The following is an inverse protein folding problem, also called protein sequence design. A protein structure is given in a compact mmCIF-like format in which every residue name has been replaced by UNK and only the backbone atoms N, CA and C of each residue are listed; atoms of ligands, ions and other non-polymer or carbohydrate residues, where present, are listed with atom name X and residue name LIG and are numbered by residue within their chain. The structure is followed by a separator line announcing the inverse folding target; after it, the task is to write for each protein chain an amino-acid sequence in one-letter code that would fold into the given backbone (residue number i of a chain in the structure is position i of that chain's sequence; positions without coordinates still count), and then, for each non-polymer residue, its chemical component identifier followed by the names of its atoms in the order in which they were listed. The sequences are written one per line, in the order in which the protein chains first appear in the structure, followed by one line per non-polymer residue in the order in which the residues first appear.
data_IF_886396712440
#
_entry.id   IF_886396712440
#
_cell.length_a   1.000
_cell.length_b   1.000
_cell.length_c   1.000
_cell.angle_alpha   90.00
_cell.angle_beta   90.00
_cell.angle_gamma   90.00
#
_symmetry.space_group_name_H-M   'P 1'
#
loop_
_entity.id
_entity.type
_entity.pdbx_description
1 polymer ?
#
# COMPACT_ATOMS: atom_id res chain seq x y z
N UNK A 1 34.37 15.72 -6.05
CA UNK A 1 32.99 15.58 -6.62
C UNK A 1 32.49 14.03 -7.11
N UNK A 2 32.23 13.17 -6.31
CA UNK A 2 31.85 12.31 -7.32
C UNK A 2 30.27 12.22 -7.24
N UNK A 3 29.89 11.81 -8.20
CA UNK A 3 28.51 11.78 -8.14
C UNK A 3 27.81 10.55 -7.72
N UNK A 4 27.42 10.31 -6.44
CA UNK A 4 26.77 9.13 -6.26
C UNK A 4 25.21 9.27 -6.48
N UNK A 5 25.05 7.95 -7.18
CA UNK A 5 23.98 6.96 -7.36
C UNK A 5 22.92 7.55 -7.27
N UNK A 6 22.50 8.64 -7.67
CA UNK A 6 20.71 9.05 -7.90
C UNK A 6 19.89 7.54 -8.29
N UNK A 7 19.88 6.87 -8.85
CA UNK A 7 19.02 6.03 -9.99
C UNK A 7 18.58 5.24 -9.05
N UNK A 8 19.14 4.40 -8.05
CA UNK A 8 18.54 3.45 -6.91
C UNK A 8 17.73 3.97 -6.19
N UNK A 9 17.84 5.32 -5.23
CA UNK A 9 16.15 5.93 -4.57
C UNK A 9 16.05 6.35 -5.51
N UNK A 10 16.11 6.87 -6.96
CA UNK A 10 14.16 6.85 -7.27
C UNK A 10 13.66 5.83 -7.72
N UNK A 11 14.37 4.59 -8.39
CA UNK A 11 13.48 3.21 -8.24
C UNK A 11 13.04 2.75 -7.21
N UNK A 12 13.46 3.09 -5.65
CA UNK A 12 12.89 2.57 -4.88
C UNK A 12 11.37 3.83 -4.43
N UNK A 13 11.74 4.63 -4.67
CA UNK A 13 10.88 5.74 -4.23
C UNK A 13 9.48 6.09 -5.33
N UNK A 14 9.69 5.09 -6.70
CA UNK A 14 8.70 5.04 -7.62
C UNK A 14 8.43 4.00 -7.51
N UNK A 15 8.85 2.88 -6.68
CA UNK A 15 8.39 1.55 -6.26
C UNK A 15 6.97 1.60 -5.21
N UNK A 16 7.88 2.47 -4.55
CA UNK A 16 7.33 2.59 -3.28
C UNK A 16 5.54 3.37 -3.51
N UNK A 17 6.45 4.80 -4.36
CA UNK A 17 4.34 5.18 -4.63
C UNK A 17 3.95 4.10 -5.49
N UNK A 18 3.89 3.45 -6.79
CA UNK A 18 3.42 2.84 -6.86
C UNK A 18 2.45 1.92 -6.19
N UNK A 19 2.85 1.00 -5.57
CA UNK A 19 2.29 0.05 -4.17
C UNK A 19 1.62 0.84 -3.31
N UNK A 20 1.79 1.86 -3.13
CA UNK A 20 0.85 2.99 -2.22
C UNK A 20 -0.03 3.59 -2.43
N UNK A 21 -0.15 4.05 -4.44
CA UNK A 21 -0.97 4.38 -4.82
C UNK A 21 -2.30 3.20 -5.16
N UNK A 22 -1.41 1.84 -5.92
CA UNK A 22 -2.34 0.35 -6.17
C UNK A 22 -2.66 -0.07 -4.79
N UNK A 23 -2.65 0.38 -3.54
CA UNK A 23 -2.99 0.16 -2.14
C UNK A 23 -3.99 1.16 -2.03
N UNK A 24 -4.42 1.92 -2.18
CA UNK A 24 -5.48 2.94 -2.26
C UNK A 24 -6.36 2.93 -3.00
N UNK A 25 -5.73 2.36 -4.70
CA UNK A 25 -6.76 2.60 -5.82
C UNK A 25 -7.64 0.93 -5.50
N UNK A 26 -6.76 0.07 -4.90
CA UNK A 26 -6.99 -1.30 -5.17
C UNK A 26 -8.25 -1.42 -3.76
N UNK A 27 -8.05 -1.34 -2.66
CA UNK A 27 -9.09 -0.94 -1.60
C UNK A 27 -10.27 -0.30 -2.32
N UNK A 28 -9.92 1.07 -2.67
CA UNK A 28 -11.36 1.77 -3.54
C UNK A 28 -11.97 1.17 -4.64
N UNK A 29 -11.63 0.70 -5.33
CA UNK A 29 -12.30 0.19 -6.68
C UNK A 29 -12.25 -0.90 -6.63
N UNK A 30 -11.82 -1.98 -5.93
CA UNK A 30 -12.28 -3.59 -5.92
C UNK A 30 -13.38 -3.52 -4.42
N UNK A 31 -13.44 -3.04 -3.23
CA UNK A 31 -13.89 -3.26 -1.92
C UNK A 31 -15.06 -1.76 -1.26
N UNK A 32 -14.33 -0.89 -2.17
CA UNK A 32 -15.43 -0.14 -2.19
C UNK A 32 -15.61 0.83 -0.50
N UNK A 33 -14.09 0.81 -0.34
CA UNK A 33 -13.96 1.85 1.27
C UNK A 33 -14.01 3.26 0.28
N UNK A 34 -14.56 3.76 1.33
CA UNK A 34 -14.02 5.46 1.23
C UNK A 34 -12.55 6.06 1.08
N UNK A 35 -12.52 6.88 0.49
CA UNK A 35 -11.59 7.64 0.12
C UNK A 35 -10.23 7.59 1.48
N UNK A 36 -11.15 7.73 2.72
CA UNK A 36 -10.24 8.19 3.86
C UNK A 36 -9.91 6.79 3.94
N UNK A 37 -11.08 5.63 4.04
CA UNK A 37 -10.85 4.31 5.15
C UNK A 37 -9.32 3.70 3.82
N UNK A 38 -9.48 3.30 2.74
CA UNK A 38 -8.99 2.86 1.85
C UNK A 38 -7.57 3.40 2.00
N UNK A 39 -7.33 4.78 2.31
CA UNK A 39 -5.93 5.75 2.40
C UNK A 39 -5.48 5.02 3.94
N UNK A 40 -6.13 5.22 4.78
CA UNK A 40 -5.91 4.56 6.27
C UNK A 40 -5.21 3.42 6.45
N UNK A 41 -6.54 2.47 5.25
CA UNK A 41 -5.84 0.98 5.16
C UNK A 41 -4.55 0.36 4.83
N UNK A 42 -4.35 1.29 3.81
CA UNK A 42 -2.94 1.68 2.62
C UNK A 42 -1.85 1.76 3.61
N UNK A 43 -1.92 2.90 4.70
CA UNK A 43 -0.61 3.55 5.62
C UNK A 43 -0.78 2.61 6.45
N UNK A 44 -1.73 1.91 7.19
CA UNK A 44 -1.43 1.00 8.41
C UNK A 44 -0.68 -0.02 7.94
N UNK A 45 -1.31 -1.01 6.54
CA UNK A 45 -0.77 -2.12 6.34
C UNK A 45 0.58 -1.80 5.46
N UNK A 46 1.28 -0.84 5.01
CA UNK A 46 2.45 -0.78 4.18
C UNK A 46 3.50 -0.47 5.48
N UNK A 47 2.92 0.57 6.44
CA UNK A 47 4.20 0.89 7.27
C UNK A 47 4.17 -0.17 8.76
N UNK A 48 3.32 -1.24 8.56
CA UNK A 48 3.40 -2.31 9.03
C UNK A 48 2.80 -1.75 10.94
N UNK A 49 2.48 -1.13 11.02
CA UNK A 49 1.54 -0.54 12.62
C UNK A 49 0.52 -1.91 12.43
N UNK A 50 -0.19 -1.47 11.53
CA UNK A 50 -1.55 -2.31 11.71
C UNK A 50 -2.65 -2.15 13.04
N UNK A 51 -3.19 -1.47 12.96
CA UNK A 51 -4.09 -1.22 13.89
C UNK A 51 -5.71 -2.08 14.16
N UNK A 52 -5.43 -3.04 12.79
CA UNK A 52 -6.75 -3.85 12.89
C UNK A 52 -7.29 -3.25 11.34
N UNK A 53 -8.60 -3.85 10.93
CA UNK A 53 -9.05 -3.86 9.60
C UNK A 53 -10.11 -2.55 10.42
N UNK A 54 -10.39 -1.71 8.75
CA UNK A 54 -11.56 -0.96 9.28
C UNK A 54 -12.54 -1.21 9.16
N UNK A 55 -13.00 -2.72 8.60
CA UNK A 55 -14.25 -2.87 8.67
C UNK A 55 -14.28 -4.41 8.25
N UNK A 56 -14.68 -5.94 8.85
CA UNK A 56 -14.56 -7.08 8.42
C UNK A 56 -14.37 -7.24 6.85
N UNK A 57 -13.10 -7.95 6.67
CA UNK A 57 -12.37 -8.17 5.60
C UNK A 57 -13.35 -9.61 4.78
N UNK A 58 -13.63 -9.46 3.61
CA UNK A 58 -13.29 -10.94 2.86
C UNK A 58 -12.68 -11.48 2.63
N UNK A 59 -12.40 -12.41 2.07
CA UNK A 59 -11.32 -13.74 1.92
C UNK A 59 -10.90 -13.29 0.73
N UNK A 60 -11.57 -12.32 -0.29
CA UNK A 60 -10.41 -11.70 -1.31
C UNK A 60 -9.61 -10.56 -1.24
N UNK A 61 -10.02 -9.47 -0.38
CA UNK A 61 -9.80 -8.64 0.78
C UNK A 61 -8.43 -9.15 1.02
N UNK A 62 -8.76 -9.97 2.46
CA UNK A 62 -7.37 -10.36 2.83
C UNK A 62 -6.45 -11.39 1.70
N UNK A 63 -6.60 -11.52 0.75
CA UNK A 63 -5.43 -12.01 -0.39
C UNK A 63 -4.92 -10.52 -0.73
N UNK A 64 -5.83 -10.13 -1.33
CA UNK A 64 -5.13 -8.33 -1.41
C UNK A 64 -3.81 -7.70 -0.93
N UNK A 65 -4.70 -7.55 0.48
CA UNK A 65 -3.91 -7.16 1.63
C UNK A 65 -2.89 -8.25 2.12
N UNK A 66 -2.80 -9.46 1.77
CA UNK A 66 -1.28 -10.10 1.98
C UNK A 66 -0.67 -9.51 0.83
N UNK A 67 -0.61 -9.44 -0.61
CA UNK A 67 0.02 -9.42 -1.44
C UNK A 67 0.56 -8.41 -1.19
N UNK A 68 -0.17 -7.14 -0.56
CA UNK A 68 -0.01 -5.88 -0.51
C UNK A 68 1.52 -5.65 0.49
N UNK A 69 0.85 -6.21 1.79
CA UNK A 69 2.25 -6.25 2.66
C UNK A 69 3.45 -7.09 2.18
N UNK A 70 3.55 -8.34 1.63
CA UNK A 70 4.21 -8.65 1.02
C UNK A 70 5.37 -7.94 -0.01
N UNK A 71 4.48 -7.05 -1.02
CA UNK A 71 5.63 -6.16 -1.81
C UNK A 71 5.88 -4.72 -1.54
N UNK A 72 5.25 -4.31 0.03
CA UNK A 72 5.71 -2.87 0.16
C UNK A 72 7.20 -3.23 1.27
#
# INVERSE_FOLDING_TARGET
MKQFKSSKIQTAVFGFLLIFIGGVLGFKAFYEYTWVDALYMTVITITTVGFGEVHPMSASEKIYTSVLIVSS
#
